data_IF_148187019533
#
_entry.id   IF_148187019533
#
_cell.length_a   1.000
_cell.length_b   1.000
_cell.length_c   1.000
_cell.angle_alpha   90.00
_cell.angle_beta   90.00
_cell.angle_gamma   90.00
#
_symmetry.space_group_name_H-M   'P 1'
#
loop_
_entity.id
_entity.type
_entity.pdbx_description
1 polymer ?
#
# COMPACT_ATOMS: atom_id res chain seq x y z
N UNK A 1 -22.23 17.85 -12.59
CA UNK A 1 -21.01 18.38 -12.27
C UNK A 1 -20.93 19.52 -11.45
N UNK A 2 -22.09 19.42 -10.39
CA UNK A 2 -21.87 20.85 -9.61
C UNK A 2 -20.77 20.43 -8.36
N UNK A 3 -19.98 19.58 -8.13
CA UNK A 3 -18.85 19.30 -7.43
C UNK A 3 -17.67 19.71 -7.77
N UNK A 4 -17.41 19.47 -8.87
CA UNK A 4 -16.23 19.72 -9.52
C UNK A 4 -15.60 21.48 -9.25
N UNK A 5 -16.70 22.25 -9.82
CA UNK A 5 -17.22 23.33 -9.50
C UNK A 5 -17.10 24.05 -8.48
N UNK A 6 -17.62 23.30 -6.83
CA UNK A 6 -17.79 23.82 -6.06
C UNK A 6 -16.28 23.83 -5.24
N UNK A 7 -15.36 22.23 -5.75
CA UNK A 7 -14.21 22.26 -5.83
C UNK A 7 -13.59 23.12 -6.07
N UNK A 8 -13.64 23.46 -7.51
CA UNK A 8 -12.89 24.61 -7.71
C UNK A 8 -12.77 25.98 -7.16
N UNK A 9 -14.07 26.54 -6.91
CA UNK A 9 -14.16 27.50 -5.91
C UNK A 9 -14.26 27.74 -4.67
N UNK A 10 -14.27 26.85 -3.74
CA UNK A 10 -13.52 26.47 -2.72
C UNK A 10 -11.50 26.68 -2.49
N UNK A 11 -11.11 25.85 -3.44
CA UNK A 11 -9.92 25.43 -3.97
C UNK A 11 -9.44 27.61 -3.86
N UNK A 12 -10.14 28.25 -4.95
CA UNK A 12 -9.47 29.41 -5.23
C UNK A 12 -9.85 30.54 -4.07
N UNK A 13 -10.88 30.06 -3.31
CA UNK A 13 -11.43 31.36 -2.21
C UNK A 13 -10.40 30.76 -1.03
N UNK A 14 -10.02 29.56 -0.72
CA UNK A 14 -8.97 29.00 0.33
C UNK A 14 -7.54 29.71 -0.02
N UNK A 15 -6.91 29.89 -1.20
CA UNK A 15 -5.68 30.34 -1.35
C UNK A 15 -6.16 31.67 -1.50
N UNK A 16 -6.73 32.78 -1.62
CA UNK A 16 -7.17 33.88 -1.49
C UNK A 16 -7.08 34.31 0.06
N UNK A 17 -8.00 33.43 1.16
CA UNK A 17 -7.94 33.31 2.34
C UNK A 17 -6.26 33.44 2.86
N UNK A 18 -6.01 32.91 2.29
CA UNK A 18 -4.29 31.93 2.93
C UNK A 18 -3.32 33.28 2.82
N UNK A 19 -3.51 34.09 1.17
CA UNK A 19 -2.98 35.24 0.94
C UNK A 19 -2.98 36.03 1.67
N UNK A 20 -4.26 36.74 2.80
CA UNK A 20 -4.44 37.35 3.44
C UNK A 20 -4.09 37.17 4.89
N UNK A 21 -3.50 36.17 5.24
CA UNK A 21 -3.27 35.69 6.41
C UNK A 21 -1.69 35.90 6.15
N UNK A 22 -0.76 36.21 5.16
CA UNK A 22 0.35 36.31 5.41
C UNK A 22 0.67 37.49 5.84
N UNK A 23 1.29 38.02 7.47
CA UNK A 23 1.89 39.27 7.35
C UNK A 23 2.55 40.17 7.22
N UNK A 24 2.13 41.08 7.00
CA UNK A 24 3.03 42.14 6.05
C UNK A 24 3.85 42.58 7.30
N UNK A 25 4.60 42.38 7.79
CA UNK A 25 5.90 42.30 8.74
C UNK A 25 6.85 41.68 8.22
N UNK A 26 6.86 40.91 7.26
CA UNK A 26 7.98 40.27 6.98
C UNK A 26 8.61 40.79 5.48
N UNK A 27 9.25 40.94 4.70
CA UNK A 27 9.61 41.28 3.31
C UNK A 27 9.27 40.35 2.18
N UNK A 28 8.33 40.00 2.11
CA UNK A 28 7.41 38.88 1.15
C UNK A 28 8.61 38.28 0.40
N UNK A 29 9.69 38.73 -0.50
CA UNK A 29 10.41 37.54 -1.02
C UNK A 29 10.88 36.39 -0.21
N UNK A 30 11.86 36.78 0.87
CA UNK A 30 12.51 36.30 2.24
C UNK A 30 11.60 34.89 2.30
N UNK A 31 10.34 35.01 3.37
CA UNK A 31 9.23 34.19 3.62
C UNK A 31 9.15 33.51 2.33
N UNK A 32 8.67 33.80 1.31
CA UNK A 32 8.23 32.63 0.51
C UNK A 32 9.00 31.87 -0.38
N UNK A 33 10.40 32.36 -0.66
CA UNK A 33 11.48 31.36 -0.73
C UNK A 33 11.52 30.46 0.24
N UNK A 34 11.27 30.56 1.54
CA UNK A 34 11.82 29.78 2.50
C UNK A 34 10.27 28.37 2.77
N UNK A 35 9.21 28.87 2.50
CA UNK A 35 7.79 28.39 2.43
C UNK A 35 7.76 27.32 1.07
N UNK A 36 8.52 28.06 0.27
CA UNK A 36 8.38 27.38 -0.75
C UNK A 36 9.22 25.89 -0.89
N UNK A 37 10.32 26.32 -0.66
CA UNK A 37 11.55 25.51 -0.52
C UNK A 37 10.85 24.29 0.55
N UNK A 38 10.38 24.20 1.73
CA UNK A 38 9.48 23.63 2.63
C UNK A 38 8.65 22.99 2.20
N UNK A 39 7.94 23.80 1.24
CA UNK A 39 6.35 23.27 1.16
C UNK A 39 7.06 22.19 -0.35
N UNK A 40 8.38 21.88 -1.21
CA UNK A 40 9.05 21.44 -2.00
C UNK A 40 9.36 20.19 -1.05
N UNK A 41 10.32 20.52 -0.18
CA UNK A 41 10.74 19.26 0.60
C UNK A 41 9.90 18.41 1.34
N UNK A 42 8.98 19.21 1.71
CA UNK A 42 7.67 18.07 2.46
C UNK A 42 7.01 17.15 1.31
N UNK A 43 6.48 17.98 -0.05
CA UNK A 43 5.86 17.36 -1.37
C UNK A 43 6.71 16.22 -1.55
N UNK A 44 8.34 16.49 -1.80
CA UNK A 44 8.73 15.48 -2.18
C UNK A 44 9.47 14.49 -0.98
N UNK A 45 9.47 14.76 0.31
CA UNK A 45 9.54 13.93 1.77
C UNK A 45 7.99 12.83 1.19
N UNK A 46 6.96 13.23 1.12
CA UNK A 46 6.01 12.50 1.24
C UNK A 46 5.67 11.65 -0.15
N UNK A 47 6.52 12.11 -1.48
CA UNK A 47 6.28 11.31 -2.86
C UNK A 47 7.34 10.10 -2.35
N UNK A 48 8.73 10.68 -2.02
CA UNK A 48 9.79 8.94 -1.80
C UNK A 48 9.27 8.51 -0.81
N UNK A 49 8.49 9.35 0.52
CA UNK A 49 7.79 8.22 1.31
C UNK A 49 7.01 6.60 0.90
N UNK A 50 5.94 7.66 -0.21
CA UNK A 50 5.02 6.87 -0.15
C UNK A 50 5.95 5.78 -1.38
N UNK A 51 6.87 6.19 -2.39
CA UNK A 51 7.11 5.49 -3.19
C UNK A 51 8.16 4.56 -2.39
N UNK A 52 9.11 5.31 -1.82
CA UNK A 52 9.82 4.20 -0.65
C UNK A 52 9.12 2.70 -0.19
N UNK A 53 7.75 3.04 0.11
CA UNK A 53 6.64 2.59 1.22
C UNK A 53 6.44 1.38 -0.08
N UNK A 54 5.87 1.86 -1.14
CA UNK A 54 5.33 1.00 -2.28
C UNK A 54 6.83 -0.13 -2.73
N UNK A 55 7.70 0.79 -3.10
CA UNK A 55 9.19 -0.42 -3.26
C UNK A 55 9.12 -1.53 -2.34
N UNK A 56 9.39 -0.78 -0.69
CA UNK A 56 9.74 -1.62 0.32
C UNK A 56 9.09 -2.64 -0.06
N UNK A 57 7.47 -2.57 0.26
CA UNK A 57 6.32 -3.35 0.33
C UNK A 57 6.57 -4.60 -1.04
N UNK A 58 7.06 -4.10 -2.27
CA UNK A 58 6.82 -4.82 -3.14
C UNK A 58 8.15 -5.54 -3.22
N UNK A 59 9.51 -5.48 -2.86
CA UNK A 59 10.88 -5.99 -2.00
C UNK A 59 10.24 -7.08 -1.09
N UNK A 60 9.88 -7.03 -0.53
CA UNK A 60 9.66 -7.31 0.68
C UNK A 60 8.58 -8.94 0.03
N UNK A 61 7.67 -8.80 -0.45
CA UNK A 61 6.45 -9.43 -0.75
C UNK A 61 7.61 -10.25 -2.17
N UNK A 62 8.43 -9.82 -2.94
CA UNK A 62 8.75 -10.58 -4.16
C UNK A 62 10.26 -11.04 -3.40
N UNK A 63 11.00 -10.39 -2.44
CA UNK A 63 12.22 -11.61 -2.26
C UNK A 63 11.44 -12.32 -0.71
N UNK A 64 10.18 -12.42 -0.60
CA UNK A 64 9.96 -13.10 0.44
C UNK A 64 9.12 -14.89 -0.73
N UNK A 65 8.46 -14.36 -1.97
CA UNK A 65 8.35 -14.57 -2.70
C UNK A 65 9.38 -16.03 -3.48
N UNK A 66 10.32 -15.14 -4.19
CA UNK A 66 11.84 -15.84 -4.49
C UNK A 66 12.27 -16.69 -3.51
N UNK A 67 12.58 -16.37 -2.15
CA UNK A 67 13.00 -17.10 -1.37
C UNK A 67 12.24 -18.09 -1.02
N UNK A 68 10.94 -17.84 -0.67
CA UNK A 68 9.97 -19.42 -0.98
C UNK A 68 10.40 -20.55 -1.94
N UNK A 69 10.25 -19.22 -3.21
CA UNK A 69 10.19 -21.11 -4.68
C UNK A 69 11.98 -21.52 -4.55
N UNK A 70 12.85 -20.87 -4.24
CA UNK A 70 14.29 -20.81 -4.67
C UNK A 70 14.26 -22.19 -2.89
N UNK A 71 14.09 -21.53 -1.87
CA UNK A 71 14.07 -22.84 -0.57
C UNK A 71 12.72 -24.06 -1.43
N UNK A 72 11.74 -23.86 -1.51
CA UNK A 72 11.02 -25.05 -2.02
C UNK A 72 11.06 -25.29 -3.57
N UNK A 73 12.25 -24.84 -3.81
CA UNK A 73 12.71 -25.42 -5.48
C UNK A 73 12.69 -27.15 -5.53
N UNK A 74 12.46 -28.21 -4.63
CA UNK A 74 12.51 -29.47 -4.52
C UNK A 74 11.15 -29.80 -4.12
N UNK A 75 9.96 -28.67 -3.98
CA UNK A 75 8.69 -29.07 -3.35
C UNK A 75 7.88 -28.66 -4.59
N UNK A 76 8.49 -27.72 -5.48
CA UNK A 76 7.30 -27.47 -6.93
C UNK A 76 6.32 -28.35 -7.13
N UNK A 77 5.75 -26.58 -7.51
CA UNK A 77 3.55 -26.72 -6.61
C UNK A 77 3.12 -28.23 -7.27
N UNK A 78 3.40 -29.22 -5.73
CA UNK A 78 2.27 -29.86 -5.74
C UNK A 78 0.82 -29.66 -4.72
N UNK A 79 0.00 -29.58 -5.80
CA UNK A 79 -1.20 -29.03 -4.64
C UNK A 79 -1.50 -30.08 -3.82
N UNK A 80 -0.79 -30.13 -2.27
CA UNK A 80 -0.88 -30.67 -1.31
C UNK A 80 -1.63 -30.89 -0.05
N UNK A 81 -2.93 -30.09 -1.22
CA UNK A 81 -4.04 -30.21 -0.42
C UNK A 81 -5.31 -31.06 -0.73
N UNK A 82 -5.08 -31.55 -1.40
CA UNK A 82 -6.15 -32.93 -2.09
C UNK A 82 -6.38 -34.05 -1.71
N UNK A 83 -4.77 -34.66 -2.26
CA UNK A 83 -4.47 -36.13 -1.79
C UNK A 83 -4.53 -36.57 -0.25
N UNK A 84 -3.95 -35.93 0.65
CA UNK A 84 -3.51 -36.41 1.92
C UNK A 84 -5.02 -36.66 2.72
N UNK A 85 -5.84 -35.80 2.00
CA UNK A 85 -6.66 -35.74 3.06
C UNK A 85 -8.22 -36.17 2.30
N UNK A 86 -8.13 -37.12 1.35
CA UNK A 86 -8.93 -37.37 0.39
C UNK A 86 -8.75 -38.78 0.73
N UNK A 87 -7.31 -38.94 0.92
CA UNK A 87 -6.67 -40.73 1.32
C UNK A 87 -6.93 -40.92 2.40
N UNK A 88 -6.87 -39.40 3.47
CA UNK A 88 -6.98 -40.09 5.41
C UNK A 88 -8.63 -40.39 5.06
N UNK A 89 -9.60 -39.11 4.32
CA UNK A 89 -11.20 -39.50 4.39
C UNK A 89 -11.74 -40.94 3.60
N UNK A 90 -11.00 -41.35 3.26
CA UNK A 90 -11.65 -42.34 2.69
C UNK A 90 -10.77 -44.17 3.14
N UNK A 91 -9.79 -44.04 4.04
CA UNK A 91 -9.26 -44.60 4.97
C UNK A 91 -10.38 -44.46 6.05
N UNK A 92 -10.79 -43.50 6.77
CA UNK A 92 -11.46 -43.59 7.90
C UNK A 92 -13.27 -43.85 7.58
N UNK A 93 -13.81 -43.66 6.15
CA UNK A 93 -15.22 -44.26 5.91
C UNK A 93 -15.01 -45.67 5.56
N UNK A 94 -13.30 -46.05 5.23
CA UNK A 94 -13.65 -47.84 5.08
C UNK A 94 -13.64 -48.38 6.38
N UNK A 95 -13.13 -47.79 7.33
CA UNK A 95 -12.85 -48.15 9.23
C UNK A 95 -14.50 -47.82 9.16
N UNK A 96 -15.21 -46.89 9.04
CA UNK A 96 -17.00 -46.67 9.71
C UNK A 96 -17.50 -47.90 9.32
N UNK A 97 -17.43 -48.63 8.01
CA UNK A 97 -18.27 -49.43 6.99
C UNK A 97 -17.90 -50.44 7.84
N UNK A 98 -16.55 -50.76 8.22
CA UNK A 98 -16.22 -52.06 8.84
C UNK A 98 -16.62 -52.47 9.73
N UNK A 99 -16.65 -51.43 11.09
CA UNK A 99 -16.89 -51.39 12.53
C UNK A 99 -18.57 -51.80 12.43
N UNK A 100 -19.43 -51.01 11.10
CA UNK A 100 -21.21 -51.93 11.68
C UNK A 100 -21.50 -52.67 10.71
N UNK A 101 -20.38 -53.31 10.34
CA UNK A 101 -20.83 -55.12 9.16
C UNK A 101 -20.91 -56.17 9.80
#
# INVERSE_FOLDING_TARGET
MQVIQTVWKVSKDGIEAGTNLVPDAIPRPIARISVTIAAVMVSLFLLKSFLSTAFFALAVMGLSYFTFIALNKDEGPKGDGGTTSVEDSLEEARRIMEKYK
#
